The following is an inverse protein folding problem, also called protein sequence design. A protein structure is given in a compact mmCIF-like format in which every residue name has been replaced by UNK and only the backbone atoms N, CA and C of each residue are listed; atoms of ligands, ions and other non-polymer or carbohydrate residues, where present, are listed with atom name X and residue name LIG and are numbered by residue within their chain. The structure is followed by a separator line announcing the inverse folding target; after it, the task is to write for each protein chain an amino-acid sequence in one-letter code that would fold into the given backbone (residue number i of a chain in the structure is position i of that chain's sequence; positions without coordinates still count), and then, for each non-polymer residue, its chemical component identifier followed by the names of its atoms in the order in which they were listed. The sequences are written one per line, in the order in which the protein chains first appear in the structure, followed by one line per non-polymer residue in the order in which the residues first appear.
data_IF_931390213927
#
_entry.id   IF_931390213927
#
_cell.length_a   1.000
_cell.length_b   1.000
_cell.length_c   1.000
_cell.angle_alpha   90.00
_cell.angle_beta   90.00
_cell.angle_gamma   90.00
#
_symmetry.space_group_name_H-M   'P 1'
#
loop_
_entity.id
_entity.type
_entity.pdbx_description
1 polymer ?
#
# COMPACT_ATOMS: atom_id res chain seq x y z
N UNK A 1 2.86 15.10 18.12
CA UNK A 1 4.72 14.94 17.68
C UNK A 1 4.00 15.90 16.57
N UNK A 2 5.21 16.42 15.80
CA UNK A 2 4.93 16.90 14.70
C UNK A 2 6.03 16.05 13.44
N UNK A 3 4.99 15.52 12.89
CA UNK A 3 5.45 14.36 11.59
C UNK A 3 6.42 15.66 11.13
N UNK A 4 8.18 15.30 11.12
CA UNK A 4 8.83 15.67 10.12
C UNK A 4 8.70 14.84 9.06
N UNK A 5 8.65 15.64 8.07
CA UNK A 5 8.24 14.97 6.29
C UNK A 5 9.70 14.28 6.31
N UNK A 6 9.63 13.09 6.04
CA UNK A 6 11.15 12.28 5.54
C UNK A 6 11.09 12.52 4.46
N UNK A 7 12.74 12.74 4.02
CA UNK A 7 12.54 12.50 2.13
C UNK A 7 12.47 11.65 1.56
N UNK A 8 11.97 11.61 0.76
CA UNK A 8 11.80 10.57 -0.28
C UNK A 8 13.10 9.38 -0.03
N UNK A 9 13.97 9.49 -0.12
CA UNK A 9 15.30 8.90 0.10
C UNK A 9 14.73 8.60 1.49
N UNK A 10 15.20 9.22 2.63
CA UNK A 10 14.90 8.44 3.76
C UNK A 10 13.69 8.13 4.29
N UNK A 11 12.54 7.77 3.80
CA UNK A 11 11.81 7.18 3.96
C UNK A 11 12.01 6.06 3.49
N UNK A 12 12.70 5.64 1.81
CA UNK A 12 12.91 4.31 1.46
C UNK A 12 13.91 3.65 2.34
N UNK A 13 14.86 4.48 2.94
CA UNK A 13 16.06 3.59 3.79
C UNK A 13 15.53 3.48 4.88
N UNK A 14 14.62 3.94 5.80
CA UNK A 14 13.36 3.65 6.96
C UNK A 14 12.76 2.24 6.81
N UNK A 15 11.74 2.25 5.82
CA UNK A 15 11.22 0.69 5.31
C UNK A 15 11.92 -0.21 4.65
N UNK A 16 13.24 -0.11 4.39
CA UNK A 16 14.38 -1.16 3.90
C UNK A 16 14.60 -1.65 5.24
N UNK A 17 14.60 -1.34 6.26
CA UNK A 17 14.66 -2.12 7.21
C UNK A 17 13.51 -3.20 7.90
N UNK A 18 12.33 -2.86 6.94
CA UNK A 18 11.80 -4.02 7.81
C UNK A 18 12.05 -5.48 6.74
N UNK A 19 12.16 -6.51 7.91
CA UNK A 19 12.46 -8.21 6.94
C UNK A 19 11.25 -8.88 7.50
N UNK A 20 10.52 -8.63 8.00
CA UNK A 20 9.73 -9.79 8.96
C UNK A 20 8.50 -8.76 10.11
N UNK A 21 7.48 -9.69 10.06
CA UNK A 21 6.97 -8.54 11.62
C UNK A 21 6.85 -9.65 12.50
N UNK A 22 6.39 -8.65 13.32
CA UNK A 22 6.34 -9.25 15.22
C UNK A 22 4.71 -8.94 15.50
N UNK A 23 4.38 -8.29 14.54
CA UNK A 23 2.61 -7.95 15.33
C UNK A 23 2.10 -7.32 14.36
N UNK A 24 0.84 -8.31 14.03
CA UNK A 24 -0.15 -7.62 13.49
C UNK A 24 -0.82 -6.55 13.47
N UNK A 25 -1.06 -5.32 12.65
CA UNK A 25 -1.98 -3.92 13.35
C UNK A 25 -3.05 -4.10 12.17
N UNK A 26 -4.02 -4.67 13.11
CA UNK A 26 -5.52 -4.30 12.54
C UNK A 26 -5.62 -3.30 11.65
N UNK A 27 -6.22 -2.49 10.62
CA UNK A 27 -6.84 -1.75 9.96
C UNK A 27 -8.25 -1.15 10.34
N UNK A 28 -8.32 0.13 10.01
CA UNK A 28 -9.76 0.68 10.58
C UNK A 28 -11.05 -0.04 10.39
N UNK A 29 -10.95 -0.31 9.33
CA UNK A 29 -12.69 -1.41 9.02
C UNK A 29 -12.56 -2.62 9.30
N UNK A 30 -11.42 -3.04 9.70
CA UNK A 30 -10.87 -4.65 10.59
C UNK A 30 -10.92 -5.94 9.66
N UNK A 31 -11.16 -5.20 8.47
CA UNK A 31 -11.00 -6.05 7.15
C UNK A 31 -9.59 -6.89 7.05
N UNK A 32 -8.33 -6.27 7.16
CA UNK A 32 -7.28 -6.18 6.82
C UNK A 32 -6.29 -6.52 8.36
N UNK A 33 -5.28 -6.40 7.83
CA UNK A 33 -4.23 -6.03 8.84
C UNK A 33 -2.77 -6.14 8.38
N UNK A 34 -2.14 -5.12 8.73
CA UNK A 34 -0.60 -4.73 8.05
C UNK A 34 0.49 -4.92 9.26
N UNK A 35 1.67 -5.55 8.44
CA UNK A 35 2.79 -5.87 9.13
C UNK A 35 3.42 -4.37 9.68
N UNK A 36 4.36 -4.73 10.74
CA UNK A 36 5.39 -3.83 11.28
C UNK A 36 5.58 -2.40 10.12
N UNK A 37 5.89 -3.34 8.88
CA UNK A 37 6.32 -2.07 7.51
C UNK A 37 5.67 -1.42 7.04
N UNK A 38 4.24 -1.82 7.05
CA UNK A 38 3.29 -1.33 5.94
C UNK A 38 2.36 -0.03 7.27
N UNK A 39 2.54 -0.68 8.72
CA UNK A 39 2.24 0.42 9.15
C UNK A 39 3.22 1.34 9.69
N UNK A 40 4.05 1.11 9.68
CA UNK A 40 5.31 2.14 9.80
C UNK A 40 5.33 3.29 8.66
N UNK A 41 5.09 2.54 7.41
CA UNK A 41 4.89 3.51 6.39
C UNK A 41 3.46 4.76 6.61
N UNK A 42 1.95 3.48 7.08
CA UNK A 42 1.33 4.63 7.42
C UNK A 42 1.41 6.16 8.40
N UNK A 43 2.10 5.53 9.63
CA UNK A 43 2.92 6.29 10.45
C UNK A 43 3.36 7.43 10.13
N UNK A 44 4.36 6.99 9.01
CA UNK A 44 5.30 7.60 8.61
C UNK A 44 5.12 8.80 7.34
N UNK A 45 4.50 8.66 6.47
CA UNK A 45 4.00 9.00 5.20
C UNK A 45 2.28 10.08 5.55
N UNK A 46 1.62 9.29 6.59
CA UNK A 46 0.37 10.17 6.71
C UNK A 46 -0.81 9.31 6.20
N UNK A 47 -0.39 8.12 5.18
CA UNK A 47 -1.18 7.38 4.62
C UNK A 47 -2.27 6.46 4.27
N UNK A 48 -2.86 6.55 5.64
CA UNK A 48 -3.92 5.25 6.09
C UNK A 48 -4.62 5.67 5.01
N UNK A 49 -5.43 6.60 4.27
CA UNK A 49 -6.33 6.82 3.43
C UNK A 49 -6.37 5.93 2.09
N UNK A 50 -4.62 5.12 1.72
CA UNK A 50 -4.24 3.70 0.75
C UNK A 50 -4.83 2.57 1.49
N UNK A 51 -4.66 2.37 2.60
CA UNK A 51 -4.99 1.45 3.48
C UNK A 51 -6.80 1.35 3.01
N UNK A 52 -7.21 2.50 3.14
CA UNK A 52 -8.87 2.63 3.36
C UNK A 52 -9.23 2.69 2.17
N UNK A 53 -8.50 2.73 0.80
CA UNK A 53 -8.89 2.73 -0.72
C UNK A 53 -8.92 0.59 -0.99
N UNK A 54 -7.90 0.18 -0.38
CA UNK A 54 -7.77 -1.11 -0.38
C UNK A 54 -8.66 -1.95 0.20
N UNK A 55 -9.42 -1.32 1.52
CA UNK A 55 -10.04 -2.22 2.44
C UNK A 55 -11.61 -1.76 1.86
N UNK A 56 -11.58 -0.60 1.30
CA UNK A 56 -13.20 -0.43 0.55
C UNK A 56 -13.61 -1.09 -0.51
N UNK A 57 -12.86 -1.97 -1.18
CA UNK A 57 -13.13 -2.86 -2.73
C UNK A 57 -12.63 -4.53 -2.06
N UNK A 58 -12.80 -4.97 -0.71
CA UNK A 58 -12.18 -6.38 -0.85
C UNK A 58 -13.37 -7.21 -1.07
N UNK A 59 -14.77 -6.50 -1.16
CA UNK A 59 -15.82 -7.47 -1.28
C UNK A 59 -16.01 -6.93 -3.06
N UNK A 60 -14.77 -6.76 -4.10
CA UNK A 60 -14.95 -6.84 -5.63
C UNK A 60 -15.00 -7.98 -6.24
N UNK A 61 -15.62 -8.54 -6.76
CA UNK A 61 -15.58 -10.25 -7.36
C UNK A 61 -13.90 -10.33 -7.90
N UNK A 62 -13.51 -9.16 -8.47
CA UNK A 62 -11.91 -9.73 -9.13
C UNK A 62 -10.83 -9.26 -7.38
N UNK A 63 -10.96 -8.94 -6.76
CA UNK A 63 -9.71 -8.93 -5.44
C UNK A 63 -10.29 -10.14 -4.95
N UNK A 64 -11.46 -10.30 -4.66
CA UNK A 64 -12.04 -11.37 -3.75
C UNK A 64 -11.62 -13.04 -4.64
N UNK A 65 -11.71 -12.83 -5.96
CA UNK A 65 -10.80 -13.82 -6.20
C UNK A 65 -9.04 -14.37 -6.24
N UNK A 66 -8.35 -13.13 -6.08
CA UNK A 66 -7.14 -13.14 -6.26
C UNK A 66 -7.06 -13.15 -4.98
N UNK A 67 -7.42 -13.38 -3.77
CA UNK A 67 -7.06 -13.02 -2.38
C UNK A 67 -5.52 -13.70 -1.77
N UNK A 68 -5.37 -14.78 -2.53
CA UNK A 68 -3.94 -15.08 -2.65
C UNK A 68 -3.04 -14.79 -2.49
N UNK A 69 -2.86 -13.93 -3.13
CA UNK A 69 -2.07 -12.68 -3.78
C UNK A 69 -2.26 -11.63 -4.49
N UNK A 70 -1.99 -10.69 -4.74
CA UNK A 70 -2.68 -9.24 -4.93
C UNK A 70 -1.26 -8.04 -4.81
N UNK A 71 -0.61 -7.79 -6.09
CA UNK A 71 0.38 -6.36 -6.10
C UNK A 71 -0.71 -4.94 -6.19
N UNK A 72 -0.49 -4.53 -4.81
CA UNK A 72 -0.56 -3.17 -4.97
C UNK A 72 0.31 -1.95 -5.51
N UNK A 73 -0.25 -0.76 -6.16
CA UNK A 73 0.50 -0.19 -6.42
C UNK A 73 0.00 1.32 -6.69
N UNK A 74 0.69 2.36 -5.74
CA UNK A 74 0.22 3.72 -6.13
C UNK A 74 1.40 4.56 -7.00
N UNK A 75 1.23 5.24 -8.04
CA UNK A 75 2.00 5.97 -8.71
C UNK A 75 1.46 7.49 -8.14
N UNK A 76 2.51 8.28 -8.25
CA UNK A 76 1.76 10.29 -7.84
C UNK A 76 2.73 10.34 -9.21
N UNK A 77 2.16 11.65 -10.08
CA UNK A 77 2.60 12.66 -10.66
C UNK A 77 3.47 14.16 -10.18
N UNK A 78 3.87 14.46 -11.52
CA UNK A 78 4.46 15.49 -10.70
C UNK A 78 3.10 16.86 -10.25
N UNK A 79 2.32 16.72 -11.00
CA UNK A 79 0.69 17.80 -10.36
C UNK A 79 0.19 17.14 -9.31
N UNK A 80 0.45 16.14 -8.59
CA UNK A 80 -0.25 15.40 -7.67
C UNK A 80 -1.51 14.87 -7.85
N UNK A 81 -1.34 14.16 -8.87
CA UNK A 81 -2.69 13.53 -9.21
C UNK A 81 -2.28 12.48 -8.98
N UNK A 82 -2.95 11.36 -9.01
CA UNK A 82 -2.11 9.97 -8.62
C UNK A 82 -3.05 8.84 -8.60
N UNK A 83 -2.88 7.35 -9.20
CA UNK A 83 -3.51 6.34 -9.39
C UNK A 83 -3.06 5.02 -8.41
N UNK A 84 -4.26 4.30 -7.99
CA UNK A 84 -3.79 3.25 -7.06
C UNK A 84 -4.21 2.29 -8.30
N UNK A 85 -3.73 1.44 -8.46
CA UNK A 85 -3.59 -0.24 -8.82
C UNK A 85 -3.54 -1.54 -8.58
N UNK A 86 -4.04 -2.48 -8.64
CA UNK A 86 -4.09 -3.64 -7.98
C UNK A 86 -3.91 -4.76 -9.33
N UNK A 87 -3.02 -5.85 -9.27
CA UNK A 87 -2.42 -6.59 -10.16
C UNK A 87 -2.53 -7.89 -9.73
N UNK A 88 -2.63 -8.82 -10.29
CA UNK A 88 -2.67 -10.59 -9.78
C UNK A 88 -1.24 -11.14 -9.80
N UNK A 89 -0.34 -10.30 -10.26
CA UNK A 89 1.20 -10.66 -10.12
C UNK A 89 1.82 -9.72 -10.92
N UNK A 90 2.42 -9.58 -11.61
CA UNK A 90 3.05 -8.19 -11.98
C UNK A 90 2.72 -7.18 -12.39
N UNK A 91 2.74 -5.73 -12.15
CA UNK A 91 2.12 -4.74 -12.69
C UNK A 91 2.72 -4.64 -14.44
N UNK A 92 1.63 -4.07 -14.92
CA UNK A 92 1.40 -4.03 -16.08
C UNK A 92 1.57 -4.97 -17.19
N UNK A 93 1.97 -6.10 -16.52
CA UNK A 93 2.48 -7.45 -16.94
C UNK A 93 0.89 -8.66 -17.07
N UNK A 94 0.33 -8.59 -15.85
CA UNK A 94 -0.58 -9.62 -15.16
C UNK A 94 -1.57 -9.06 -15.47
N UNK A 95 -3.10 -9.45 -14.87
CA UNK A 95 -4.38 -9.14 -15.15
C UNK A 95 -3.96 -7.74 -14.05
N UNK A 96 -4.68 -6.74 -14.62
CA UNK A 96 -5.42 -5.56 -13.85
C UNK A 96 -6.93 -6.06 -12.84
N UNK A 97 -6.83 -5.74 -12.29
CA UNK A 97 -7.83 -5.98 -10.71
C UNK A 97 -8.68 -5.17 -10.28
N UNK A 98 -8.42 -3.87 -10.20
CA UNK A 98 -8.60 -2.28 -9.72
C UNK A 98 -7.56 -1.61 -9.91
N UNK A 99 -8.69 -0.33 -10.44
CA UNK A 99 -7.59 0.90 -10.68
C UNK A 99 -8.57 2.37 -10.20
N UNK A 100 -7.99 2.84 -9.17
CA UNK A 100 -8.49 4.05 -9.10
C UNK A 100 -7.62 5.41 -9.32
N UNK A 101 -8.06 6.64 -9.69
CA UNK A 101 -7.46 7.91 -9.74
C UNK A 101 -7.89 8.93 -9.24
N UNK A 102 -7.01 9.74 -8.63
CA UNK A 102 -7.33 10.75 -7.54
C UNK A 102 -6.52 12.13 -8.20
N UNK A 103 -7.11 13.32 -8.35
CA UNK A 103 -6.65 14.44 -8.54
C UNK A 103 -5.47 15.17 -7.87
N UNK A 104 -5.67 14.77 -6.38
CA UNK A 104 -4.37 15.92 -5.66
C UNK A 104 -4.37 14.28 -4.20
N UNK A 105 -2.67 14.20 -4.29
CA UNK A 105 -2.24 13.58 -2.55
C UNK A 105 -1.27 14.29 -2.34
N UNK A 106 -0.74 14.07 -0.95
CA UNK A 106 0.11 14.65 -0.41
C UNK A 106 1.20 13.26 -0.08
N UNK A 107 0.89 11.87 -1.03
CA UNK A 107 1.72 10.97 -0.74
C UNK A 107 3.57 11.33 -1.14
N UNK A 108 4.51 10.94 -0.45
CA UNK A 108 5.72 11.48 -0.54
C UNK A 108 6.59 10.75 -1.62
N UNK A 109 5.98 9.73 -1.82
CA UNK A 109 6.83 8.95 -2.92
C UNK A 109 6.37 9.15 -4.66
N UNK A 110 7.39 9.31 -4.98
CA UNK A 110 6.86 9.04 -6.42
C UNK A 110 6.07 7.73 -7.14
N UNK A 111 5.92 6.44 -6.62
CA UNK A 111 5.71 5.25 -6.74
C UNK A 111 6.01 4.38 -5.34
N UNK A 112 4.86 3.55 -5.05
CA UNK A 112 5.37 2.27 -4.35
C UNK A 112 4.33 1.35 -4.49
N UNK A 113 5.09 0.13 -3.88
CA UNK A 113 4.61 -1.13 -4.15
C UNK A 113 4.61 -1.89 -2.88
N UNK A 114 3.02 -2.94 -2.65
CA UNK A 114 3.18 -3.71 -1.54
C UNK A 114 2.55 -4.70 -2.00
N UNK A 115 2.11 -5.52 -1.04
CA UNK A 115 1.80 -6.96 -1.38
C UNK A 115 0.59 -6.75 -0.53
N UNK A 116 -0.67 -7.89 -0.80
CA UNK A 116 -2.02 -8.33 -0.50
C UNK A 116 -1.65 -10.03 -0.14
N UNK A 117 -1.38 -10.67 1.12
CA UNK A 117 -1.77 -12.02 1.20
C UNK A 117 -2.64 -12.68 2.12
N UNK A 118 -3.80 -12.49 1.44
CA UNK A 118 -5.18 -12.70 2.04
C UNK A 118 -5.90 -12.19 2.64
N UNK A 119 -5.38 -11.61 3.96
CA UNK A 119 -5.92 -10.34 4.51
C UNK A 119 -4.63 -9.83 4.97
N UNK A 120 -3.64 -9.72 4.41
CA UNK A 120 -2.78 -8.81 5.40
C UNK A 120 -1.85 -8.46 4.54
N UNK A 121 -2.17 -7.30 4.31
CA UNK A 121 -0.63 -5.89 3.44
C UNK A 121 0.88 -5.69 4.17
N UNK A 122 1.50 -6.53 3.31
CA UNK A 122 3.24 -6.61 3.52
C UNK A 122 3.83 -5.71 2.44
N UNK A 123 5.11 -4.67 3.26
CA UNK A 123 6.17 -4.86 2.37
C UNK A 123 6.55 -5.60 1.69
N UNK A 124 7.68 -5.18 0.01
CA UNK A 124 8.15 -6.26 -0.13
C UNK A 124 8.77 -7.16 0.20
N UNK A 125 10.22 -6.30 0.76
CA UNK A 125 11.03 -6.33 2.04
C UNK A 125 10.34 -8.04 3.14
N UNK A 126 9.55 -7.54 3.41
CA UNK A 126 8.87 -8.88 4.35
C UNK A 126 8.07 -10.10 3.64
N UNK A 127 8.26 -10.04 2.51
CA UNK A 127 7.76 -10.93 1.73
C UNK A 127 8.63 -11.92 0.98
#
# INVERSE_FOLDING_TARGET
MKTEILSEERLREFLSQFTGTEEYHRTNFGLLCLTDGMFSLCEAAGCYWLIDIVESVQSEQDIKNNKAFIVWRIEVNEDKSFKVTAWSDKPYESELLYEQKGTYTDFPLADFEFYQCDSVLVLKSEY
#
